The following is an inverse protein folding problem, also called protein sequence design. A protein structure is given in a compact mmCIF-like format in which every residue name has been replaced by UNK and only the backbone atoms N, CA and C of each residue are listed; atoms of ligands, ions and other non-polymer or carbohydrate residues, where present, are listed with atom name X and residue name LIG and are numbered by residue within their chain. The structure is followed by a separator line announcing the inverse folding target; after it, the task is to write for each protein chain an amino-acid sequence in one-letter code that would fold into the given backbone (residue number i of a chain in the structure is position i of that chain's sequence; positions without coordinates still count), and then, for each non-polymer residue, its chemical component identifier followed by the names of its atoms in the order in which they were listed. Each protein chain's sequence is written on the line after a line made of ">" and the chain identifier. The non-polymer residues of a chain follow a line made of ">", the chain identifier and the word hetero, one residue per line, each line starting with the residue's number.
data_IF_578703620126
#
_entry.id   IF_578703620126
#
_cell.length_a   1.000
_cell.length_b   1.000
_cell.length_c   1.000
_cell.angle_alpha   90.00
_cell.angle_beta   90.00
_cell.angle_gamma   90.00
#
_symmetry.space_group_name_H-M   'P 1'
#
loop_
_entity.id
_entity.type
_entity.pdbx_description
1 polymer ?
#
# COMPACT_ATOMS: atom_id res chain seq x y z
N UNK A 1 -1.35 4.67 -19.08
CA UNK A 1 -0.17 5.36 -17.86
C UNK A 1 1.60 5.89 -18.48
N UNK A 2 1.88 6.08 -19.49
CA UNK A 2 2.75 6.85 -19.37
C UNK A 2 2.73 8.14 -18.76
N UNK A 3 1.83 8.58 -18.99
CA UNK A 3 1.71 10.29 -18.09
C UNK A 3 1.58 10.25 -17.03
N UNK A 4 0.47 9.21 -15.76
CA UNK A 4 0.89 9.11 -14.42
C UNK A 4 2.76 8.76 -14.07
N UNK A 5 3.03 8.53 -14.89
CA UNK A 5 4.84 7.73 -14.36
C UNK A 5 5.14 8.81 -14.40
N UNK A 6 5.12 9.85 -15.23
CA UNK A 6 6.17 10.89 -15.34
C UNK A 6 5.43 12.03 -14.07
N UNK A 7 4.37 12.26 -14.22
CA UNK A 7 3.49 12.87 -13.34
C UNK A 7 3.73 13.12 -11.92
N UNK A 8 3.97 11.50 -11.56
CA UNK A 8 4.63 11.18 -10.36
C UNK A 8 6.32 11.33 -10.07
N UNK A 9 6.59 11.27 -10.86
CA UNK A 9 8.45 11.70 -10.93
C UNK A 9 8.74 13.36 -10.85
N UNK A 10 7.50 13.93 -11.58
CA UNK A 10 7.82 15.43 -11.20
C UNK A 10 7.71 15.69 -10.04
N UNK A 11 6.42 15.07 -9.36
CA UNK A 11 6.26 15.71 -8.06
C UNK A 11 7.77 15.37 -7.00
N UNK A 12 8.36 14.05 -7.16
CA UNK A 12 8.94 13.89 -6.42
C UNK A 12 10.31 14.37 -6.63
N UNK A 13 10.85 15.17 -8.04
CA UNK A 13 11.75 16.16 -8.37
C UNK A 13 11.41 16.99 -7.78
N UNK A 14 10.28 18.07 -7.84
CA UNK A 14 9.86 18.91 -6.85
C UNK A 14 9.83 19.09 -5.44
N UNK A 15 9.90 17.98 -4.74
CA UNK A 15 9.81 17.77 -3.39
C UNK A 15 11.41 17.85 -3.42
N UNK A 16 12.27 16.72 -4.21
CA UNK A 16 13.57 17.41 -3.83
C UNK A 16 14.27 18.69 -3.95
N UNK A 17 13.75 19.36 -4.81
CA UNK A 17 14.46 21.08 -5.69
C UNK A 17 13.97 21.80 -4.52
N UNK A 18 12.65 21.77 -3.83
CA UNK A 18 11.81 23.22 -3.05
C UNK A 18 11.56 22.69 -1.95
N UNK A 19 11.41 21.31 -1.32
CA UNK A 19 10.56 20.81 -0.21
C UNK A 19 11.81 20.33 0.39
N UNK A 20 12.79 19.95 0.17
CA UNK A 20 14.16 19.60 1.02
C UNK A 20 13.85 18.00 1.18
N UNK A 21 13.65 17.48 0.26
CA UNK A 21 13.13 16.01 0.33
C UNK A 21 11.83 15.32 0.51
N UNK A 22 10.92 16.51 1.19
CA UNK A 22 9.60 16.24 1.64
C UNK A 22 8.53 15.00 0.99
N UNK A 23 8.27 13.66 1.76
CA UNK A 23 7.90 12.58 1.34
C UNK A 23 6.56 13.25 0.16
N UNK A 24 6.70 12.70 -1.35
CA UNK A 24 5.21 12.75 -1.89
C UNK A 24 4.47 11.68 -1.44
N UNK A 25 3.12 12.08 -1.35
CA UNK A 25 1.98 11.27 -1.04
C UNK A 25 0.90 11.74 -2.04
N UNK A 26 0.55 10.28 -2.87
CA UNK A 26 -0.99 10.35 -3.31
C UNK A 26 -2.16 10.22 -2.42
N UNK A 27 -2.64 10.95 -1.92
CA UNK A 27 -3.91 10.83 -0.90
C UNK A 27 -5.34 10.34 -1.50
N UNK A 28 -5.82 10.09 -2.89
CA UNK A 28 -6.65 9.55 -3.36
C UNK A 28 -6.64 8.80 -4.94
N UNK A 29 -6.69 7.78 -4.65
CA UNK A 29 -6.44 6.46 -6.01
C UNK A 29 -7.82 6.03 -6.05
N UNK A 30 -8.00 5.33 -6.98
CA UNK A 30 -9.11 4.35 -7.61
C UNK A 30 -9.30 3.99 -8.03
N UNK A 31 -10.47 2.78 -8.70
CA UNK A 31 -11.24 2.36 -10.17
C UNK A 31 -12.31 1.66 -9.27
N UNK A 32 -13.82 2.45 -10.24
CA UNK A 32 -14.89 2.13 -10.22
C UNK A 32 -15.58 1.15 -10.37
N UNK A 33 -15.98 0.24 -9.67
CA UNK A 33 -16.82 -0.96 -10.53
C UNK A 33 -18.20 -0.82 -11.09
N UNK A 34 -18.64 0.24 -10.97
CA UNK A 34 -20.35 0.85 -11.81
C UNK A 34 -19.47 1.10 -13.30
N UNK A 35 -20.19 0.57 -14.17
CA UNK A 35 -19.79 0.47 -15.20
C UNK A 35 -20.38 2.58 -16.25
N UNK A 36 -21.15 2.71 -15.47
CA UNK A 36 -21.38 4.36 -16.04
C UNK A 36 -19.89 5.11 -15.33
N UNK A 37 -19.00 4.92 -14.51
CA UNK A 37 -17.87 5.82 -14.07
C UNK A 37 -17.32 6.40 -15.58
N UNK A 38 -16.51 6.90 -15.17
CA UNK A 38 -15.17 8.01 -15.97
C UNK A 38 -13.75 6.78 -15.54
N UNK A 39 -14.32 6.54 -14.39
CA UNK A 39 -12.67 5.59 -13.58
C UNK A 39 -12.93 4.21 -13.17
N UNK A 40 -14.02 3.74 -14.24
CA UNK A 40 -14.60 2.48 -14.30
C UNK A 40 -13.28 1.46 -14.55
N UNK A 41 -13.57 0.24 -13.60
CA UNK A 41 -12.64 -1.17 -14.26
C UNK A 41 -13.32 -1.96 -15.41
N UNK A 42 -12.78 -2.49 -16.39
CA UNK A 42 -13.90 -3.46 -16.70
C UNK A 42 -13.83 -4.95 -17.18
N UNK A 43 -14.47 -5.70 -17.18
CA UNK A 43 -13.86 -7.30 -17.66
C UNK A 43 -13.00 -7.18 -18.66
N UNK A 44 -11.61 -7.94 -18.62
CA UNK A 44 -10.83 -8.15 -19.31
C UNK A 44 -10.43 -9.73 -19.25
N UNK A 45 -10.74 -10.34 -20.69
CA UNK A 45 -10.43 -11.93 -21.08
C UNK A 45 -11.06 -12.49 -20.10
N UNK A 46 -11.11 -13.33 -19.48
CA UNK A 46 -11.72 -13.81 -18.47
C UNK A 46 -12.19 -13.35 -16.91
N UNK A 47 -11.38 -12.38 -16.91
CA UNK A 47 -11.59 -11.40 -15.21
C UNK A 47 -12.89 -10.65 -15.49
N UNK A 48 -13.44 -10.89 -14.30
CA UNK A 48 -14.68 -10.22 -13.66
C UNK A 48 -14.12 -8.37 -13.64
N UNK A 49 -14.93 -7.40 -13.11
CA UNK A 49 -14.83 -6.07 -13.08
C UNK A 49 -13.88 -6.06 -11.52
N UNK A 50 -14.59 -6.90 -10.74
CA UNK A 50 -13.84 -6.46 -9.22
C UNK A 50 -12.26 -7.47 -9.68
N UNK A 51 -11.77 -8.29 -10.14
CA UNK A 51 -10.75 -9.17 -10.29
C UNK A 51 -9.83 -8.04 -11.02
N UNK A 52 -10.09 -6.86 -12.62
CA UNK A 52 -9.68 -5.73 -12.93
C UNK A 52 -9.17 -4.63 -12.09
N UNK A 53 -10.72 -4.56 -11.52
CA UNK A 53 -10.10 -3.44 -10.17
C UNK A 53 -8.85 -3.76 -9.06
N UNK A 54 -8.52 -4.82 -8.37
CA UNK A 54 -7.90 -5.62 -8.30
C UNK A 54 -6.41 -5.54 -8.52
N UNK A 55 -6.38 -5.56 -9.95
CA UNK A 55 -5.15 -5.62 -10.64
C UNK A 55 -4.46 -4.43 -10.79
N UNK A 56 -5.49 -3.79 -11.23
CA UNK A 56 -5.34 -2.29 -11.29
C UNK A 56 -4.96 -1.05 -10.35
N UNK A 57 -5.26 -1.45 -8.95
CA UNK A 57 -5.21 -1.08 -7.55
C UNK A 57 -3.74 -1.59 -7.33
N UNK A 58 -3.44 -3.30 -7.35
CA UNK A 58 -2.00 -3.68 -7.28
C UNK A 58 -0.82 -2.99 -7.93
N UNK A 59 -1.40 -3.00 -9.42
CA UNK A 59 -0.48 -2.43 -10.51
C UNK A 59 -0.31 -0.25 -10.18
N UNK A 60 -1.39 0.17 -9.68
CA UNK A 60 -0.92 1.58 -9.24
C UNK A 60 -0.09 1.63 -8.04
N UNK A 61 -0.22 1.04 -6.75
CA UNK A 61 0.83 0.93 -6.14
C UNK A 61 2.13 0.54 -6.47
N UNK A 62 2.33 -0.22 -6.95
CA UNK A 62 3.66 -0.92 -7.23
C UNK A 62 4.67 0.73 -8.75
N UNK A 63 3.52 1.03 -9.18
CA UNK A 63 3.70 2.11 -9.88
C UNK A 63 4.21 3.02 -9.04
N UNK A 64 3.79 3.53 -7.71
CA UNK A 64 4.04 4.82 -7.58
C UNK A 64 5.21 4.33 -6.96
N UNK A 65 5.30 3.17 -6.17
CA UNK A 65 6.44 2.29 -5.44
C UNK A 65 7.93 2.86 -6.49
N UNK A 66 7.88 2.42 -7.60
CA UNK A 66 8.73 2.88 -9.00
C UNK A 66 9.27 3.74 -8.60
N UNK A 67 8.15 4.87 -8.48
CA UNK A 67 8.74 6.51 -8.49
C UNK A 67 8.76 6.94 -7.44
N UNK A 68 9.43 6.62 -6.66
CA UNK A 68 9.20 7.07 -5.29
C UNK A 68 8.46 8.14 -4.42
N UNK A 69 6.80 7.66 -4.59
CA UNK A 69 5.77 7.96 -3.93
C UNK A 69 6.04 7.77 -2.23
N UNK A 70 6.04 7.83 -1.61
CA UNK A 70 6.15 7.56 -0.41
C UNK A 70 4.93 6.37 0.37
N UNK A 71 3.66 7.33 -0.01
CA UNK A 71 2.81 6.51 0.16
C UNK A 71 1.66 6.56 -0.67
N UNK A 72 0.83 5.35 -1.02
CA UNK A 72 -0.69 6.03 -1.57
C UNK A 72 -1.91 5.51 -0.55
N UNK A 73 -3.13 6.21 -0.95
CA UNK A 73 -3.94 6.16 -0.42
C UNK A 73 -5.50 5.68 -0.84
N UNK A 74 -5.55 4.49 -1.09
CA UNK A 74 -6.56 4.32 -1.91
C UNK A 74 -7.90 4.38 -1.01
N UNK A 75 -8.94 5.23 -2.59
CA UNK A 75 -10.14 5.66 -1.69
C UNK A 75 -11.19 4.31 -2.49
N UNK A 76 -11.82 3.62 -1.91
CA UNK A 76 -11.81 3.78 -0.21
C UNK A 76 -12.39 2.45 -0.08
N UNK A 77 -12.30 2.44 1.24
CA UNK A 77 -12.72 0.94 2.47
C UNK A 77 -14.03 0.75 1.70
N UNK A 78 -14.87 1.01 1.66
CA UNK A 78 -16.98 0.93 1.65
C UNK A 78 -16.72 2.09 0.25
N UNK A 79 -17.44 1.37 -0.81
CA UNK A 79 -18.46 2.19 -1.91
C UNK A 79 -19.65 3.13 -1.05
N UNK A 80 -19.39 4.63 -1.41
CA UNK A 80 -20.19 5.72 -1.52
C UNK A 80 -21.70 5.48 -1.86
N UNK A 81 -21.71 5.02 -2.90
CA UNK A 81 -23.03 4.64 -3.60
C UNK A 81 -22.42 3.73 -5.20
N UNK A 82 -22.88 2.43 -4.54
CA UNK A 82 -22.23 0.95 -5.88
C UNK A 82 -23.23 1.75 -7.11
N UNK A 83 -24.45 2.05 -7.23
CA UNK A 83 -25.34 2.03 -8.25
C UNK A 83 -25.18 3.58 -8.55
N UNK A 84 -24.13 4.65 -8.35
CA UNK A 84 -23.68 5.91 -8.74
C UNK A 84 -23.13 5.92 -9.82
N UNK A 85 -23.06 5.91 -11.02
CA UNK A 85 -21.92 6.59 -11.87
C UNK A 85 -20.90 7.52 -11.96
N UNK A 86 -21.24 8.34 -11.03
CA UNK A 86 -19.86 9.51 -10.47
C UNK A 86 -18.88 8.72 -9.79
N UNK A 87 -17.89 9.49 -10.73
CA UNK A 87 -16.37 8.99 -10.03
C UNK A 87 -15.99 8.84 -8.19
N UNK A 88 -15.45 7.36 -8.09
CA UNK A 88 -15.26 7.38 -6.80
C UNK A 88 -15.84 6.65 -6.12
N UNK A 89 -17.59 6.55 -6.58
CA UNK A 89 -18.54 6.12 -5.77
C UNK A 89 -18.87 4.73 -5.58
N UNK A 90 -18.07 4.37 -6.32
CA UNK A 90 -18.42 2.50 -6.09
C UNK A 90 -16.21 1.73 -5.99
N UNK A 91 -15.28 2.19 -5.68
CA UNK A 91 -14.31 2.14 -5.53
C UNK A 91 -13.50 1.90 -4.60
N UNK A 92 -14.56 0.75 -3.43
CA UNK A 92 -14.84 0.13 -2.44
C UNK A 92 -13.82 -0.83 -2.22
N UNK A 93 -12.68 -1.20 -1.14
CA UNK A 93 -11.89 -2.62 -0.98
C UNK A 93 -12.97 -3.39 -0.66
N UNK A 94 -14.17 -2.94 0.38
CA UNK A 94 -14.87 -3.95 0.69
C UNK A 94 -16.25 -4.34 0.14
N UNK A 95 -17.00 -5.37 -0.14
CA UNK A 95 -18.22 -5.94 -0.42
C UNK A 95 -19.36 -4.69 0.27
N UNK A 96 -20.36 -4.76 0.26
CA UNK A 96 -21.47 -4.24 1.71
C UNK A 96 -21.63 -5.21 2.46
N UNK A 97 -21.29 -6.97 2.26
CA UNK A 97 -21.19 -7.30 3.90
C UNK A 97 -20.19 -7.00 4.29
N UNK A 98 -19.28 -6.29 4.31
CA UNK A 98 -17.94 -5.79 4.47
C UNK A 98 -16.82 -6.87 4.35
N UNK A 99 -17.43 -8.28 3.75
CA UNK A 99 -16.13 -9.35 3.13
C UNK A 99 -15.41 -8.07 2.19
N UNK A 100 -13.84 -8.86 1.99
CA UNK A 100 -12.67 -8.12 1.56
C UNK A 100 -12.92 -8.81 0.14
N UNK A 101 -13.25 -7.61 -0.68
CA UNK A 101 -12.84 -7.52 -2.21
C UNK A 101 -11.76 -8.38 -3.01
N UNK A 102 -11.49 -8.84 -4.38
CA UNK A 102 -9.73 -8.84 -4.57
C UNK A 102 -9.30 -8.08 -4.59
N UNK A 103 -9.53 -6.63 -4.41
CA UNK A 103 -8.60 -5.12 -4.31
C UNK A 103 -7.97 -5.72 -2.94
N UNK A 104 -8.81 -5.85 -1.83
CA UNK A 104 -8.33 -5.97 -0.69
C UNK A 104 -7.36 -7.34 -0.62
N UNK A 105 -7.65 -8.16 -0.85
CA UNK A 105 -6.93 -9.20 -0.95
C UNK A 105 -5.65 -8.92 -1.61
N UNK A 106 -5.15 -8.40 -2.57
CA UNK A 106 -4.66 -8.55 -3.42
C UNK A 106 -3.06 -7.54 -2.51
N UNK A 107 -4.01 -5.97 -2.44
CA UNK A 107 -2.99 -4.92 -1.73
C UNK A 107 -2.88 -5.91 -0.27
N UNK A 108 -3.43 -6.52 0.49
CA UNK A 108 -3.21 -6.87 1.79
C UNK A 108 -1.85 -8.22 1.52
N UNK A 109 -2.10 -9.39 0.79
CA UNK A 109 -1.00 -10.29 -0.39
C UNK A 109 0.46 -9.31 -0.50
N UNK A 110 0.38 -8.30 -1.22
CA UNK A 110 1.20 -8.17 -1.66
C UNK A 110 1.98 -7.05 -0.30
N UNK A 111 1.37 -6.56 0.78
CA UNK A 111 1.90 -5.79 1.91
C UNK A 111 2.66 -6.98 2.34
N UNK A 112 2.18 -7.89 2.97
CA UNK A 112 2.63 -9.16 3.65
C UNK A 112 3.98 -9.74 2.64
N UNK A 113 4.17 -10.12 1.44
CA UNK A 113 5.02 -10.32 0.84
C UNK A 113 6.08 -9.06 0.62
N UNK A 114 6.30 -7.88 1.00
CA UNK A 114 7.45 -7.23 -0.16
C UNK A 114 7.36 -6.34 1.54
N UNK A 115 6.49 -6.01 2.20
CA UNK A 115 6.99 -5.30 3.66
C UNK A 115 7.73 -3.93 3.52
N UNK A 116 9.22 -4.60 3.88
CA UNK A 116 10.02 -3.67 4.10
C UNK A 116 11.33 -3.84 2.61
N UNK A 117 10.62 -4.59 1.59
CA UNK A 117 11.11 -4.30 0.38
C UNK A 117 11.56 -3.29 -0.20
N UNK A 118 12.13 -2.59 -1.11
CA UNK A 118 12.20 -1.32 -1.15
C UNK A 118 12.62 -1.83 -2.88
N UNK A 119 12.07 -0.93 -3.41
CA UNK A 119 12.44 -0.62 -5.30
C UNK A 119 13.90 -0.29 -5.45
N UNK A 120 14.34 -1.18 -6.00
CA UNK A 120 15.72 -0.83 -6.60
C UNK A 120 16.38 -0.86 -7.96
N UNK A 121 15.44 -1.16 -8.83
CA UNK A 121 15.59 -1.01 -10.55
C UNK A 121 14.59 -1.46 -11.16
N UNK A 122 14.44 -1.07 -12.49
CA UNK A 122 13.48 -2.12 -13.44
C UNK A 122 14.72 -2.92 -14.44
N UNK A 123 14.61 -4.42 -14.73
CA UNK A 123 15.28 -5.11 -15.48
C UNK A 123 14.80 -5.02 -17.04
N UNK A 124 13.59 -4.79 -16.93
CA UNK A 124 12.99 -4.29 -18.25
C UNK A 124 11.30 -3.76 -18.27
N UNK A 125 11.02 -3.21 -19.55
CA UNK A 125 10.00 -1.84 -19.83
C UNK A 125 8.82 -2.83 -20.46
N UNK A 126 9.28 -4.04 -20.68
CA UNK A 126 7.48 -4.65 -21.57
C UNK A 126 8.10 -6.34 -21.72
N UNK A 127 7.34 -7.09 -20.95
CA UNK A 127 6.68 -6.95 -19.47
C UNK A 127 7.82 -5.97 -18.29
N UNK A 128 6.97 -5.33 -18.15
CA UNK A 128 7.77 -4.81 -16.65
C UNK A 128 8.07 -5.33 -15.60
N UNK A 129 9.09 -5.30 -15.60
CA UNK A 129 10.27 -6.17 -14.21
C UNK A 129 10.93 -5.18 -13.30
N UNK A 130 10.74 -5.29 -12.61
CA UNK A 130 10.96 -4.49 -11.40
C UNK A 130 11.71 -5.79 -10.14
N UNK A 131 13.19 -5.25 -9.61
CA UNK A 131 13.20 -5.25 -8.36
C UNK A 131 13.56 -4.73 -7.66
N UNK A 132 13.38 -5.52 -6.14
CA UNK A 132 13.32 -4.77 -4.58
C UNK A 132 14.03 -5.92 -3.94
N UNK A 133 14.66 -4.88 -3.02
CA UNK A 133 15.86 -5.34 -2.29
C UNK A 133 15.02 -5.02 -0.62
N UNK A 134 15.37 -6.19 0.42
CA UNK A 134 15.70 -6.14 1.74
C UNK A 134 16.60 -7.05 2.59
N UNK A 135 17.27 -6.53 3.01
CA UNK A 135 18.09 -7.67 4.30
C UNK A 135 18.79 -8.88 3.40
N UNK A 136 19.37 -7.95 2.05
CA UNK A 136 20.49 -8.68 1.56
C UNK A 136 19.24 -10.11 0.62
N UNK A 137 17.92 -10.31 0.63
CA UNK A 137 16.83 -10.74 -0.08
C UNK A 137 17.21 -9.97 -1.36
N UNK A 138 16.34 -10.97 -2.60
CA UNK A 138 15.84 -10.36 -3.88
C UNK A 138 14.50 -10.33 -3.93
N UNK A 139 13.35 -9.57 -4.13
CA UNK A 139 11.64 -10.01 -5.13
C UNK A 139 11.89 -9.24 -6.19
N UNK A 140 11.30 -9.76 -7.25
CA UNK A 140 11.01 -9.66 -8.76
C UNK A 140 9.28 -9.66 -8.60
N UNK A 141 8.96 -8.13 -8.92
CA UNK A 141 7.29 -8.04 -9.62
C UNK A 141 7.49 -7.85 -11.24
N UNK A 142 6.53 -8.88 -11.95
CA UNK A 142 6.33 -8.81 -13.01
C UNK A 142 4.90 -8.48 -13.71
N UNK A 143 4.91 -8.34 -14.70
CA UNK A 143 3.45 -7.54 -15.11
C UNK A 143 3.31 -6.53 -16.22
N UNK A 144 2.44 -7.44 -17.13
CA UNK A 144 2.02 -6.57 -18.67
C UNK A 144 0.60 -5.59 -18.24
N UNK A 145 0.92 -4.37 -18.19
CA UNK A 145 0.10 -3.57 -17.47
C UNK A 145 -0.93 -2.61 -19.16
N UNK A 146 -1.01 -3.76 -19.86
CA UNK A 146 -2.07 -2.85 -20.90
C UNK A 146 -3.09 -3.10 -20.96
N UNK A 147 -3.83 -3.92 -20.51
CA UNK A 147 -5.53 -4.06 -20.60
C UNK A 147 -5.84 -4.98 -21.94
N UNK A 148 -4.83 -5.26 -22.35
CA UNK A 148 -5.53 -6.28 -23.74
C UNK A 148 -5.49 -7.81 -23.42
N UNK A 149 -5.41 -8.10 -22.61
CA UNK A 149 -5.35 -9.83 -21.88
C UNK A 149 -4.46 -10.29 -22.55
N UNK A 150 -3.44 -9.45 -22.47
CA UNK A 150 -2.00 -9.69 -23.45
C UNK A 150 -0.83 -10.73 -22.45
N UNK A 151 -0.68 -11.78 -22.97
CA UNK A 151 0.83 -12.54 -21.94
C UNK A 151 1.97 -12.22 -22.43
N UNK A 152 3.03 -12.34 -22.14
CA UNK A 152 4.33 -12.01 -22.64
C UNK A 152 5.59 -13.40 -21.90
N UNK A 153 6.45 -13.65 -21.96
CA UNK A 153 7.10 -14.72 -22.22
C UNK A 153 8.39 -13.65 -21.37
N UNK A 154 9.34 -13.65 -20.46
CA UNK A 154 10.27 -13.41 -19.94
C UNK A 154 11.30 -14.51 -19.01
N UNK A 155 12.78 -14.97 -19.40
CA UNK A 155 13.27 -15.12 -18.91
C UNK A 155 14.12 -14.36 -17.84
N UNK A 156 14.21 -14.65 -16.61
CA UNK A 156 14.64 -13.43 -15.18
C UNK A 156 15.98 -14.70 -14.79
N UNK A 157 17.04 -13.31 -14.53
CA UNK A 157 17.98 -14.11 -14.00
C UNK A 157 18.32 -13.96 -12.93
N UNK A 158 18.23 -14.61 -12.24
CA UNK A 158 18.25 -15.08 -10.74
C UNK A 158 19.74 -15.33 -9.99
N UNK A 159 20.61 -15.33 -10.73
CA UNK A 159 22.18 -15.13 -10.38
C UNK A 159 22.12 -17.35 -10.69
N UNK A 160 22.93 -17.14 -9.22
CA UNK A 160 23.24 -18.56 -8.72
C UNK A 160 22.18 -19.27 -8.01
N UNK A 161 21.00 -18.91 -8.06
CA UNK A 161 19.92 -19.51 -7.49
C UNK A 161 19.53 -20.75 -8.39
N UNK A 162 19.32 -21.89 -7.83
CA UNK A 162 18.21 -23.31 -8.67
C UNK A 162 17.23 -23.07 -8.51
N UNK A 163 16.59 -22.34 -7.33
CA UNK A 163 15.39 -22.67 -7.39
C UNK A 163 14.94 -21.33 -7.13
N UNK A 164 13.43 -21.05 -7.31
CA UNK A 164 12.63 -19.77 -7.20
C UNK A 164 11.12 -20.24 -6.71
N UNK A 165 10.41 -19.39 -5.53
CA UNK A 165 9.01 -19.04 -5.41
C UNK A 165 8.01 -17.92 -6.53
N UNK A 166 7.30 -18.41 -6.92
CA UNK A 166 6.40 -17.21 -7.89
C UNK A 166 5.15 -17.26 -6.44
N UNK A 167 4.83 -16.08 -6.36
CA UNK A 167 3.91 -15.49 -5.97
C UNK A 167 3.11 -15.13 -6.35
N UNK A 168 1.67 -15.80 -6.26
CA UNK A 168 0.40 -14.65 -7.26
C UNK A 168 -0.51 -14.77 -6.37
N UNK A 169 -1.15 -13.56 -6.43
CA UNK A 169 -1.92 -12.36 -5.48
C UNK A 169 -3.28 -13.97 -5.95
N UNK A 170 -3.94 -14.56 -4.97
CA UNK A 170 -4.97 -14.82 -4.98
C UNK A 170 -6.37 -14.51 -4.30
N UNK A 171 -7.90 -14.26 -4.75
CA UNK A 171 -8.81 -13.37 -4.37
C UNK A 171 -9.44 -14.92 -3.52
N UNK A 172 -9.96 -13.85 -2.11
CA UNK A 172 -10.61 -14.85 -1.22
C UNK A 172 -9.33 -15.45 -0.78
N UNK A 173 -8.26 -15.49 -0.69
CA UNK A 173 -7.43 -15.87 0.01
C UNK A 173 -6.49 -15.47 1.15
N UNK A 174 -5.60 -15.78 2.25
CA UNK A 174 -5.78 -14.86 3.40
C UNK A 174 -3.75 -14.61 3.08
N UNK A 175 -3.07 -15.55 1.82
CA UNK A 175 -1.84 -15.27 1.60
C UNK A 175 -2.17 -15.35 -0.14
N UNK A 176 -1.05 -15.27 -0.78
CA UNK A 176 -0.33 -15.59 -2.49
C UNK A 176 -0.79 -17.14 -2.54
N UNK A 177 -1.07 -17.73 -3.48
CA UNK A 177 0.05 -18.73 -4.13
C UNK A 177 1.36 -19.00 -4.08
N UNK A 178 2.00 -20.12 -3.27
CA UNK A 178 3.52 -19.93 -4.15
C UNK A 178 3.42 -20.87 -4.42
N UNK A 179 4.34 -20.91 -5.67
CA UNK A 179 4.56 -21.84 -6.36
C UNK A 179 6.51 -22.35 -5.85
N UNK A 180 7.12 -23.38 -5.63
CA UNK A 180 8.42 -23.59 -5.90
C UNK A 180 8.51 -24.43 -7.33
N UNK A 181 9.85 -23.29 -7.42
CA UNK A 181 9.90 -24.13 -8.97
C UNK A 181 11.49 -24.19 -9.24
N UNK A 182 12.25 -24.86 -10.23
CA UNK A 182 13.70 -24.72 -10.70
C UNK A 182 13.57 -23.67 -11.56
N UNK A 183 15.44 -23.34 -11.20
CA UNK A 183 15.99 -22.26 -11.94
C UNK A 183 17.25 -22.77 -12.41
N UNK A 184 17.29 -23.74 -13.19
CA UNK A 184 18.71 -24.33 -13.68
C UNK A 184 19.44 -22.93 -14.23
N UNK A 185 20.92 -22.98 -14.14
CA UNK A 185 21.71 -21.87 -13.95
C UNK A 185 21.77 -20.64 -14.00
N UNK A 186 20.28 -20.48 -12.91
CA UNK A 186 20.00 -19.46 -12.84
C UNK A 186 18.61 -18.63 -13.27
N UNK A 187 18.24 -19.32 -14.56
CA UNK A 187 17.11 -18.61 -15.57
C UNK A 187 16.03 -19.37 -15.18
N UNK A 188 14.88 -18.65 -14.84
CA UNK A 188 13.45 -18.65 -14.70
C UNK A 188 12.95 -18.65 -15.98
N UNK A 189 11.99 -19.44 -16.77
CA UNK A 189 11.13 -18.36 -18.14
C UNK A 189 9.73 -18.66 -17.26
N UNK A 190 9.35 -17.43 -17.36
CA UNK A 190 7.79 -16.78 -16.92
C UNK A 190 7.36 -16.84 -17.92
N UNK A 191 5.78 -16.90 -17.96
CA UNK A 191 4.67 -16.39 -18.85
C UNK A 191 4.15 -15.39 -17.52
N UNK A 192 4.31 -14.03 -17.91
CA UNK A 192 4.31 -12.44 -17.47
C UNK A 192 2.50 -12.48 -17.97
N UNK A 193 1.42 -11.83 -16.85
CA UNK A 193 0.12 -11.81 -17.18
C UNK A 193 -0.14 -10.07 -16.95
N UNK A 194 -1.01 -9.86 -17.05
CA UNK A 194 -2.17 -8.29 -16.61
C UNK A 194 -2.14 -8.50 -14.63
N UNK A 195 -2.36 -10.14 -14.23
CA UNK A 195 -1.99 -10.15 -12.71
C UNK A 195 -0.37 -9.93 -12.47
N UNK A 196 -0.23 -8.75 -11.20
CA UNK A 196 1.17 -8.63 -11.19
C UNK A 196 1.73 -10.43 -10.33
N UNK A 197 2.90 -10.34 -11.09
CA UNK A 197 3.42 -11.90 -9.94
C UNK A 197 4.50 -11.70 -9.20
N UNK A 198 5.07 -12.06 -8.39
CA UNK A 198 6.51 -12.03 -7.32
C UNK A 198 7.32 -12.85 -7.55
N UNK A 199 8.65 -12.59 -7.80
CA UNK A 199 9.49 -14.30 -8.03
C UNK A 199 10.93 -13.26 -7.09
N UNK A 200 10.40 -14.85 -6.07
CA UNK A 200 11.81 -14.71 -4.86
C UNK A 200 13.12 -15.50 -5.32
N UNK A 201 14.36 -15.32 -5.03
CA UNK A 201 15.61 -16.58 -5.68
C UNK A 201 15.44 -17.17 -3.79
N UNK A 202 15.87 -18.34 -3.98
CA UNK A 202 16.26 -19.48 -3.18
C UNK A 202 15.74 -19.69 -2.20
N UNK A 203 14.02 -19.73 -2.24
CA UNK A 203 13.30 -20.52 -1.62
C UNK A 203 12.51 -19.32 -0.80
N UNK A 204 11.51 -19.90 -0.17
CA UNK A 204 10.41 -18.74 0.69
C UNK A 204 11.07 -17.65 1.06
N UNK A 205 10.54 -16.50 0.78
CA UNK A 205 11.64 -15.26 1.45
C UNK A 205 11.26 -15.46 3.22
N UNK A 206 12.16 -14.75 3.86
CA UNK A 206 11.28 -15.10 5.50
C UNK A 206 10.52 -13.85 5.90
N UNK A 207 9.40 -14.39 6.05
CA UNK A 207 8.24 -13.57 6.19
C UNK A 207 8.52 -12.11 6.74
N UNK A 208 8.18 -11.29 6.97
CA UNK A 208 8.85 -9.72 6.87
C UNK A 208 8.50 -9.97 8.52
N UNK A 209 9.75 -9.86 9.59
CA UNK A 209 9.51 -9.85 10.71
C UNK A 209 8.75 -8.66 11.08
N UNK A 210 7.57 -8.97 11.52
CA UNK A 210 6.41 -7.78 11.85
C UNK A 210 7.38 -6.50 12.84
N UNK A 211 7.55 -5.77 12.22
CA UNK A 211 8.11 -4.66 12.95
C UNK A 211 7.38 -4.82 14.47
N UNK A 212 7.81 -5.11 15.26
CA UNK A 212 7.14 -5.20 16.91
C UNK A 212 7.21 -3.74 17.10
N UNK A 213 6.17 -2.96 16.85
CA UNK A 213 6.05 -1.61 17.63
C UNK A 213 6.51 -1.82 19.06
N UNK A 214 7.44 -1.33 19.47
CA UNK A 214 8.29 -1.62 20.52
C UNK A 214 7.39 -0.28 21.86
N UNK A 215 6.60 0.03 21.01
CA UNK A 215 5.42 0.79 22.08
C UNK A 215 3.76 0.10 21.68
N UNK A 216 3.42 -0.56 22.78
CA UNK A 216 2.07 -0.58 22.89
C UNK A 216 1.85 1.07 23.49
N UNK A 217 1.01 1.52 22.23
CA UNK A 217 0.89 2.95 21.97
C UNK A 217 -0.37 3.12 23.25
N UNK A 218 -0.28 3.87 24.07
CA UNK A 218 -0.96 4.29 25.04
C UNK A 218 -1.62 5.97 24.16
N UNK A 219 -2.66 6.11 24.37
CA UNK A 219 -2.89 7.49 24.04
C UNK A 219 -2.78 8.19 25.48
N UNK A 220 -1.92 9.30 25.67
CA UNK A 220 -1.62 10.29 26.39
C UNK A 220 -2.80 11.08 26.41
N UNK A 221 -2.73 11.68 27.22
CA UNK A 221 -3.85 13.10 27.66
C UNK A 221 -2.60 14.30 28.50
N UNK A 222 -3.17 14.75 28.33
CA UNK A 222 -1.85 15.91 29.02
C UNK A 222 -3.20 17.35 29.41
N UNK A 223 -3.07 18.04 30.16
CA UNK A 223 -3.40 18.96 30.86
C UNK A 223 -2.98 20.52 31.19
N UNK A 224 -2.52 21.29 30.86
CA UNK A 224 -2.31 22.43 31.71
C UNK A 224 -3.41 23.52 32.45
N UNK A 225 -3.75 24.07 32.98
CA UNK A 225 -4.10 24.64 33.60
C UNK A 225 -4.25 26.40 33.82
N UNK A 226 -4.49 27.17 33.77
CA UNK A 226 -4.25 28.75 33.18
C UNK A 226 -3.76 28.97 31.85
N UNK A 227 -4.27 28.36 31.40
CA UNK A 227 -3.59 28.94 29.72
C UNK A 227 -4.59 29.46 28.96
N UNK A 228 -4.56 30.81 28.47
CA UNK A 228 -5.45 31.70 28.12
C UNK A 228 -5.84 31.92 26.63
N UNK A 229 -6.84 31.84 25.83
CA UNK A 229 -6.46 33.02 24.44
C UNK A 229 -5.64 31.93 23.19
N UNK A 230 -4.83 31.64 23.09
CA UNK A 230 -3.82 30.95 21.87
C UNK A 230 -3.10 29.64 22.33
N UNK A 231 -3.23 28.90 21.59
CA UNK A 231 -2.43 27.61 21.36
C UNK A 231 -1.28 27.52 21.98
N UNK A 232 -0.73 28.99 21.49
CA UNK A 232 0.89 29.40 22.07
C UNK A 232 0.69 29.40 23.34
N UNK A 233 -0.14 29.49 24.02
CA UNK A 233 -0.19 30.20 25.48
C UNK A 233 -0.10 28.90 26.33
N UNK A 234 0.11 27.52 25.51
CA UNK A 234 0.35 25.73 26.23
C UNK A 234 1.59 25.59 26.44
N UNK A 235 2.16 25.56 27.75
CA UNK A 235 3.57 25.47 28.29
C UNK A 235 3.67 23.98 27.98
N UNK A 236 4.07 23.89 26.12
CA UNK A 236 3.94 22.15 26.10
C UNK A 236 5.41 22.03 26.94
N UNK A 237 6.64 22.90 27.17
CA UNK A 237 7.75 22.35 28.02
C UNK A 237 7.94 22.11 29.37
N UNK A 238 6.86 22.48 30.12
CA UNK A 238 6.36 22.30 31.54
C UNK A 238 5.66 20.63 31.70
N UNK A 239 5.90 20.48 33.14
CA UNK A 239 4.88 19.45 33.64
C UNK A 239 3.82 20.00 33.41
N UNK A 240 2.92 18.68 32.78
CA UNK A 240 1.19 19.21 32.51
C UNK A 240 0.68 19.01 34.01
N UNK A 241 -0.34 19.71 34.42
CA UNK A 241 -1.36 20.02 35.49
C UNK A 241 -1.94 18.20 36.06
N UNK A 242 -2.57 17.96 34.75
CA UNK A 242 -3.22 16.83 34.47
C UNK A 242 -2.72 15.67 33.59
N UNK A 243 -2.38 14.56 34.05
CA UNK A 243 -2.23 13.56 32.97
C UNK A 243 -2.95 12.29 32.96
N UNK A 244 -3.90 11.69 32.12
CA UNK A 244 -4.21 10.52 31.65
C UNK A 244 -4.19 9.27 30.98
N UNK A 245 -4.36 8.33 30.80
CA UNK A 245 -4.53 7.55 28.97
C UNK A 245 -6.08 7.80 28.80
N UNK A 246 -6.21 7.41 27.29
CA UNK A 246 -6.84 7.94 27.36
C UNK A 246 -7.46 6.42 25.87
N UNK A 247 -8.34 5.51 26.02
CA UNK A 247 -8.89 5.15 25.03
C UNK A 247 -8.98 4.69 23.91
N UNK A 248 -9.64 6.24 23.47
CA UNK A 248 -9.49 6.79 22.38
C UNK A 248 -8.96 8.24 22.04
N UNK A 249 -9.01 8.49 20.79
CA UNK A 249 -8.36 9.92 20.21
C UNK A 249 -9.24 11.54 20.69
N UNK A 250 -10.23 11.29 21.86
CA UNK A 250 -10.72 12.11 22.11
C UNK A 250 -10.66 12.49 23.93
N UNK A 251 -10.67 13.74 24.37
CA UNK A 251 -10.83 13.87 26.04
C UNK A 251 -12.33 13.72 25.83
N UNK A 252 -12.44 13.47 27.62
CA UNK A 252 -13.76 14.39 27.84
C UNK A 252 -14.13 15.39 27.57
N UNK A 253 -15.62 16.19 27.37
CA UNK A 253 -15.93 17.14 26.64
C UNK A 253 -16.12 18.22 28.54
N UNK A 254 -16.24 19.14 28.67
CA UNK A 254 -16.34 20.12 29.70
C UNK A 254 -15.37 20.09 31.11
N UNK A 255 -14.27 19.73 30.70
CA UNK A 255 -13.74 19.34 32.10
C UNK A 255 -12.58 20.52 32.72
N UNK A 256 -13.25 21.66 32.39
CA UNK A 256 -13.16 23.01 32.95
C UNK A 256 -12.76 24.01 32.12
N UNK A 257 -12.26 25.36 33.07
CA UNK A 257 -12.14 26.36 31.65
C UNK A 257 -10.68 27.00 32.04
N UNK A 258 -10.41 27.67 30.83
CA UNK A 258 -9.30 28.25 31.05
C UNK A 258 -7.41 27.26 30.81
N UNK A 259 -7.58 26.25 29.93
CA UNK A 259 -6.91 24.99 30.01
C UNK A 259 -6.35 25.12 28.54
N UNK A 260 -5.19 24.53 28.19
CA UNK A 260 -4.40 23.72 27.14
C UNK A 260 -4.60 22.16 27.25
N UNK A 261 -4.90 21.59 26.21
CA UNK A 261 -4.71 20.17 26.66
C UNK A 261 -4.18 19.25 25.43
N UNK A 262 -3.16 18.60 25.46
CA UNK A 262 -2.73 17.77 24.17
C UNK A 262 -2.80 16.23 24.49
N UNK A 263 -3.23 15.85 22.99
CA UNK A 263 -3.52 14.35 23.02
C UNK A 263 -2.37 13.86 22.23
N UNK A 264 -1.37 12.71 22.86
CA UNK A 264 -0.16 12.31 21.89
C UNK A 264 -0.71 10.37 21.69
N UNK A 265 -0.35 10.13 20.70
CA UNK A 265 -0.54 8.63 20.51
C UNK A 265 0.62 8.03 19.55
N UNK A 266 1.25 7.55 20.02
CA UNK A 266 2.69 7.07 18.94
C UNK A 266 2.28 5.81 18.67
N UNK A 267 1.57 6.34 17.20
CA UNK A 267 1.23 5.23 16.14
C UNK A 267 2.79 4.95 15.08
N UNK A 268 3.16 4.02 15.16
CA UNK A 268 3.95 3.15 14.57
C UNK A 268 3.11 3.06 13.28
N UNK A 269 2.54 3.83 11.75
CA UNK A 269 2.22 3.16 10.70
C UNK A 269 3.26 1.71 10.44
N UNK A 270 3.11 0.75 10.27
CA UNK A 270 4.28 0.29 9.13
C UNK A 270 3.32 0.20 7.61
N UNK A 271 4.51 0.86 6.79
CA UNK A 271 3.92 1.20 5.71
C UNK A 271 3.09 0.52 5.00
N UNK A 272 2.10 0.46 4.57
CA UNK A 272 1.20 -0.02 4.10
C UNK A 272 0.55 -1.59 4.69
N UNK A 273 -0.26 -1.67 5.74
CA UNK A 273 -0.73 -2.53 6.38
C UNK A 273 -2.27 -2.30 6.76
N UNK A 274 -3.10 -2.68 5.73
CA UNK A 274 -4.69 -2.84 5.91
C UNK A 274 -4.74 -3.99 6.86
N UNK A 275 -5.05 -4.22 8.60
CA UNK A 275 -5.72 -5.29 9.29
C UNK A 275 -6.70 -4.55 10.11
N UNK A 276 -7.78 -5.87 9.70
CA UNK A 276 -9.22 -5.83 10.22
C UNK A 276 -8.68 -6.79 11.57
N UNK A 277 -8.95 -5.77 12.66
CA UNK A 277 -9.24 -6.47 14.09
C UNK A 277 -10.40 -8.04 14.08
N UNK A 278 -10.21 -9.01 14.65
CA UNK A 278 -11.07 -10.44 14.54
C UNK A 278 -12.61 -9.85 14.29
#
# INVERSE_FOLDING_TARGET
>A
MANTAQVAQSFVQMAHQYAGDMPVWVTEAGYDTNQGSPLKAIAIGNKSVLQTEADWTLRTALLYARWGVERTFFYMLTDDNAASPVQFSSSGLLNADRSARPAADFLRQAGQLLGNYTYTGTLNSDPIVDRYEASGQTIYALVVPDEKNRTATYTLDLGSATTATIYQPTAGQAGMTATAVSAPNGKLTLTVTETPQFVAAGGTPAAPTPTACAGTGSIGWEQWLGAWGSIAAIPLTTTANNMAPLTKFESARNIGDYYGARIRAISAHPRMVATPSR
#
